data_IF_121912408784
#
_entry.id   IF_121912408784
#
_cell.length_a   1.000
_cell.length_b   1.000
_cell.length_c   1.000
_cell.angle_alpha   90.00
_cell.angle_beta   90.00
_cell.angle_gamma   90.00
#
_symmetry.space_group_name_H-M   'P 1'
#
loop_
_entity.id
_entity.type
_entity.pdbx_description
1 polymer ?
#
# COMPACT_ATOMS: atom_id res chain seq x y z
N UNK A 1 -6.03 12.90 7.69
CA UNK A 1 -4.69 12.13 7.61
C UNK A 1 -4.80 12.67 5.95
N UNK A 2 -3.98 13.23 6.18
CA UNK A 2 -2.64 13.44 4.81
C UNK A 2 -1.85 12.45 4.25
N UNK A 3 -2.67 11.67 3.58
CA UNK A 3 -1.36 10.32 2.57
C UNK A 3 -0.59 11.04 1.35
N UNK A 4 0.32 11.76 1.74
CA UNK A 4 1.12 12.55 0.96
C UNK A 4 2.11 11.48 0.02
N UNK A 5 1.95 10.70 -0.94
CA UNK A 5 2.56 10.74 -2.03
C UNK A 5 3.34 11.47 -2.39
N UNK A 6 4.45 11.75 -2.47
CA UNK A 6 5.31 13.19 -2.62
C UNK A 6 5.56 12.52 -3.65
N UNK A 7 4.76 13.07 -5.15
CA UNK A 7 5.26 13.93 -6.43
C UNK A 7 6.93 13.92 -5.86
N UNK A 8 8.24 13.91 -6.67
CA UNK A 8 9.72 13.90 -6.31
C UNK A 8 9.75 15.34 -7.30
N UNK A 9 9.10 16.32 -6.34
CA UNK A 9 9.50 17.43 -6.20
C UNK A 9 10.65 17.51 -5.55
N UNK A 10 11.64 18.07 -6.28
CA UNK A 10 13.10 18.17 -5.03
C UNK A 10 12.74 18.51 -3.46
N UNK A 11 12.44 18.07 -2.76
CA UNK A 11 12.36 18.60 -1.41
C UNK A 11 13.74 18.17 -1.06
N UNK A 12 14.14 19.68 -0.89
CA UNK A 12 15.84 20.70 -0.52
C UNK A 12 15.53 19.64 0.93
N UNK A 13 15.96 18.16 1.09
CA UNK A 13 15.85 17.60 2.25
C UNK A 13 17.88 18.00 2.69
N UNK A 14 17.69 18.59 3.54
CA UNK A 14 19.36 18.97 3.80
C UNK A 14 19.84 17.77 4.59
N UNK A 15 19.92 16.79 3.62
CA UNK A 15 21.14 15.70 4.14
C UNK A 15 20.54 14.67 4.55
N UNK A 16 19.98 13.32 4.07
CA UNK A 16 21.27 12.69 4.15
C UNK A 16 21.05 11.48 3.43
N UNK A 17 20.11 11.93 2.11
CA UNK A 17 19.74 10.88 1.10
C UNK A 17 20.50 10.95 -0.24
N UNK A 18 21.91 11.50 -0.56
CA UNK A 18 22.75 11.08 -1.48
C UNK A 18 23.14 10.20 -1.40
N UNK A 19 23.09 8.67 -0.87
CA UNK A 19 23.47 7.71 -1.58
C UNK A 19 22.51 6.51 -1.61
N UNK A 20 21.02 6.88 -1.25
CA UNK A 20 19.78 5.98 -1.57
C UNK A 20 19.58 6.46 -3.30
N UNK A 21 20.03 5.27 -3.89
CA UNK A 21 19.51 5.71 -5.20
C UNK A 21 17.90 4.71 -5.07
N UNK A 22 17.04 5.32 -5.29
CA UNK A 22 15.71 5.60 -5.31
C UNK A 22 15.53 4.77 -6.76
N UNK A 23 15.94 3.38 -6.98
CA UNK A 23 15.58 2.47 -7.87
C UNK A 23 13.88 1.56 -7.37
N UNK A 24 13.14 2.33 -8.35
CA UNK A 24 11.52 1.62 -8.79
C UNK A 24 11.11 1.19 -7.11
N UNK A 25 11.08 1.77 -5.86
CA UNK A 25 10.56 1.37 -5.08
C UNK A 25 9.51 2.46 -4.10
N UNK A 26 8.47 1.85 -4.49
CA UNK A 26 6.88 2.77 -3.91
C UNK A 26 7.51 2.62 -2.33
N UNK A 27 7.50 3.94 -1.77
CA UNK A 27 7.82 4.16 -0.33
C UNK A 27 6.54 4.74 0.10
N UNK A 28 5.49 4.27 0.96
CA UNK A 28 4.56 4.91 1.63
C UNK A 28 4.68 5.74 2.64
N UNK A 29 4.41 6.86 2.78
CA UNK A 29 4.60 7.58 4.05
C UNK A 29 2.92 7.85 4.71
N UNK A 30 3.39 7.66 5.62
CA UNK A 30 2.09 8.00 6.72
C UNK A 30 2.12 9.20 7.45
N UNK A 31 1.65 10.30 7.69
CA UNK A 31 1.25 11.29 8.20
C UNK A 31 0.57 11.01 9.34
N UNK A 32 1.07 11.44 10.07
CA UNK A 32 0.17 11.32 12.12
C UNK A 32 -0.02 12.70 12.64
N UNK A 33 -0.70 13.53 13.34
CA UNK A 33 -1.05 14.34 14.13
C UNK A 33 -0.98 13.96 15.37
N UNK A 34 -0.44 14.35 15.66
CA UNK A 34 0.42 13.56 17.71
C UNK A 34 -1.23 14.20 18.69
N UNK A 35 -1.96 15.35 17.80
CA UNK A 35 -2.87 16.08 18.67
C UNK A 35 -4.64 15.26 18.63
N UNK A 36 -4.51 14.31 17.42
CA UNK A 36 -5.53 13.61 17.45
C UNK A 36 -6.29 12.06 18.65
N UNK A 37 -5.11 12.16 19.47
CA UNK A 37 -5.59 11.02 20.80
C UNK A 37 -6.38 11.67 21.76
N UNK A 38 -5.94 13.08 22.10
CA UNK A 38 -6.26 13.50 23.05
C UNK A 38 -8.38 14.19 23.04
N UNK A 39 -9.58 13.11 23.08
CA UNK A 39 -10.21 13.74 23.01
C UNK A 39 -10.26 14.51 24.81
N UNK A 40 -10.53 15.72 25.04
CA UNK A 40 -10.74 16.40 26.14
C UNK A 40 -10.20 16.85 26.97
N UNK A 41 -9.10 18.09 26.42
CA UNK A 41 -8.79 19.56 26.68
C UNK A 41 -8.89 20.23 25.70
N UNK A 42 -9.65 21.49 26.09
CA UNK A 42 -9.78 22.41 25.03
C UNK A 42 -8.39 23.25 26.19
N UNK A 43 -7.48 23.74 25.75
CA UNK A 43 -6.42 25.03 25.86
C UNK A 43 -6.92 25.80 24.72
N UNK A 44 -7.00 26.71 24.17
CA UNK A 44 -7.09 27.10 22.93
C UNK A 44 -6.10 28.14 23.18
N UNK A 45 -4.86 28.26 22.81
CA UNK A 45 -3.26 28.68 22.85
C UNK A 45 -2.10 27.68 22.26
N UNK A 46 -2.36 28.10 20.87
CA UNK A 46 -0.78 28.20 20.23
C UNK A 46 -0.70 26.20 20.14
N UNK A 47 -1.37 25.63 20.47
CA UNK A 47 -0.63 24.34 19.61
C UNK A 47 -0.53 24.10 18.45
N UNK A 48 0.87 23.95 17.64
CA UNK A 48 1.14 23.75 16.53
C UNK A 48 0.98 22.18 16.00
N UNK A 49 0.35 22.12 15.27
CA UNK A 49 -0.51 20.63 14.65
C UNK A 49 1.52 20.29 14.13
N UNK A 50 1.60 19.14 15.07
CA UNK A 50 3.04 18.37 15.02
C UNK A 50 2.37 17.01 14.32
N UNK A 51 3.27 16.84 13.14
CA UNK A 51 2.94 15.64 12.32
C UNK A 51 4.00 14.39 12.25
N UNK A 52 3.82 13.14 12.23
CA UNK A 52 5.12 12.45 12.45
C UNK A 52 5.11 11.58 10.66
N UNK A 53 5.99 11.01 10.61
CA UNK A 53 5.59 10.59 8.88
C UNK A 53 6.58 9.25 9.16
N UNK A 54 6.14 8.20 8.74
CA UNK A 54 6.58 6.90 8.78
C UNK A 54 7.20 6.34 7.70
N UNK A 55 8.43 6.34 7.26
CA UNK A 55 8.73 6.15 6.08
C UNK A 55 9.84 4.44 6.02
N UNK A 56 8.67 3.09 5.44
CA UNK A 56 9.03 1.60 5.40
C UNK A 56 10.13 1.60 4.10
N UNK A 57 11.31 0.71 4.55
CA UNK A 57 12.51 0.84 3.37
C UNK A 57 12.98 -0.61 3.43
N UNK A 58 13.79 -1.37 2.18
CA UNK A 58 14.30 -2.14 2.14
C UNK A 58 15.86 -1.87 2.95
N UNK A 59 16.33 -3.26 3.58
CA UNK A 59 17.00 -2.62 4.71
C UNK A 59 18.82 -3.61 3.37
N UNK A 60 18.40 -3.56 2.28
CA UNK A 60 19.83 -3.33 1.59
C UNK A 60 20.27 -1.91 0.87
N UNK A 61 21.64 -2.02 1.87
CA UNK A 61 22.63 -0.80 2.08
C UNK A 61 22.23 0.00 3.11
N UNK A 62 22.20 1.59 3.21
CA UNK A 62 22.31 1.86 4.91
C UNK A 62 20.96 1.83 5.44
N UNK A 63 20.12 1.62 5.01
CA UNK A 63 18.61 1.55 5.72
C UNK A 63 18.61 0.26 7.01
N UNK A 64 18.09 0.44 7.95
CA UNK A 64 17.77 -0.38 8.63
C UNK A 64 16.63 -0.65 9.01
N UNK A 65 15.24 0.06 8.68
CA UNK A 65 14.25 -0.05 9.11
C UNK A 65 13.03 0.50 8.63
N UNK A 66 12.54 1.17 9.83
CA UNK A 66 11.10 2.17 9.65
C UNK A 66 11.69 3.24 10.11
N UNK A 67 12.23 4.83 9.06
CA UNK A 67 12.47 5.69 9.36
C UNK A 67 11.32 6.64 10.25
N UNK A 68 11.21 7.40 11.05
CA UNK A 68 10.50 8.26 11.87
C UNK A 68 11.26 9.94 11.15
N UNK A 69 9.65 10.72 10.79
CA UNK A 69 10.48 11.86 10.33
C UNK A 69 9.50 12.91 11.17
N UNK A 70 9.87 14.08 12.19
CA UNK A 70 9.15 15.20 12.37
C UNK A 70 8.77 15.84 11.01
N UNK A 71 7.49 16.25 10.76
CA UNK A 71 7.00 17.00 9.56
C UNK A 71 6.98 18.79 10.16
N UNK A 72 7.55 19.64 9.28
CA UNK A 72 7.07 20.84 9.48
C UNK A 72 6.43 20.79 8.27
N UNK A 73 5.27 21.21 8.15
CA UNK A 73 4.17 21.66 6.98
C UNK A 73 4.49 22.58 6.47
N UNK A 74 4.62 23.51 7.64
CA UNK A 74 4.85 25.59 6.90
C UNK A 74 5.90 25.66 6.06
N UNK A 75 7.65 25.14 6.28
CA UNK A 75 8.41 24.61 5.54
C UNK A 75 8.90 23.51 4.52
N UNK A 76 7.66 22.87 4.75
CA UNK A 76 7.92 21.43 3.69
C UNK A 76 8.52 20.49 4.00
N UNK A 77 9.40 20.77 5.26
CA UNK A 77 10.42 19.74 5.65
C UNK A 77 10.47 18.51 6.51
N UNK A 78 11.21 17.56 6.33
CA UNK A 78 11.27 16.36 7.15
C UNK A 78 12.28 16.09 7.95
N UNK A 79 12.73 16.01 9.04
CA UNK A 79 13.92 15.76 10.12
C UNK A 79 14.04 14.23 10.23
N UNK A 80 14.87 14.25 10.32
CA UNK A 80 15.03 12.49 11.00
C UNK A 80 14.68 12.64 12.18
N UNK A 81 14.05 12.05 13.05
CA UNK A 81 13.75 11.45 14.31
C UNK A 81 14.59 9.91 15.03
N UNK A 82 13.99 9.49 14.69
CA UNK A 82 15.29 7.63 14.75
C UNK A 82 14.49 6.92 13.30
N UNK A 83 15.35 5.18 13.48
CA UNK A 83 14.85 4.39 12.85
C UNK A 83 14.63 3.45 13.95
N UNK A 84 13.17 2.74 13.50
CA UNK A 84 13.13 1.49 14.04
C UNK A 84 13.53 0.72 13.40
N UNK A 85 14.21 -0.62 13.91
CA UNK A 85 14.77 -1.77 13.33
C UNK A 85 13.98 -3.00 13.02
N UNK A 86 13.83 -2.70 11.60
CA UNK A 86 12.73 -3.92 11.17
C UNK A 86 13.67 -4.51 9.61
N UNK A 87 13.99 -5.67 9.52
CA UNK A 87 14.25 -5.93 8.37
C UNK A 87 13.28 -5.64 7.17
N UNK A 88 13.96 -5.15 6.10
CA UNK A 88 12.65 -5.07 4.85
C UNK A 88 11.50 -4.49 4.84
N UNK A 89 11.29 -3.46 5.75
CA UNK A 89 9.75 -2.68 5.86
C UNK A 89 9.31 -2.19 4.71
N UNK A 90 9.52 -2.84 3.66
CA UNK A 90 9.22 -2.10 2.09
C UNK A 90 7.97 -1.75 2.04
N UNK A 91 6.84 -2.15 2.60
CA UNK A 91 5.69 -1.72 3.09
C UNK A 91 4.68 -1.41 4.35
N UNK A 92 4.22 -0.91 5.09
CA UNK A 92 3.44 0.20 6.43
C UNK A 92 2.13 0.03 6.16
N UNK A 93 1.30 -0.71 6.90
CA UNK A 93 0.09 -0.10 7.12
C UNK A 93 -0.54 0.35 8.29
N UNK A 94 -1.25 1.42 8.19
CA UNK A 94 -1.84 1.81 9.49
C UNK A 94 -3.30 0.71 9.79
N UNK A 95 -3.97 0.65 11.37
CA UNK A 95 -4.68 0.37 11.60
C UNK A 95 -6.15 1.27 11.51
N UNK A 96 -6.88 1.09 11.19
CA UNK A 96 -8.12 2.14 11.17
C UNK A 96 -8.51 3.18 12.28
N UNK A 97 -8.18 2.68 13.55
CA UNK A 97 -8.03 3.56 14.79
C UNK A 97 -6.72 4.46 14.98
N UNK A 98 -5.79 4.30 14.61
CA UNK A 98 -4.47 5.02 13.96
C UNK A 98 -3.64 4.30 15.14
N UNK A 99 -4.05 3.45 16.15
CA UNK A 99 -2.90 3.32 17.03
C UNK A 99 -1.92 2.13 16.73
N UNK A 100 -1.72 1.56 15.39
CA UNK A 100 -1.27 0.25 15.29
C UNK A 100 -0.49 1.03 14.10
N UNK A 101 0.51 0.49 13.50
CA UNK A 101 1.03 0.24 12.43
C UNK A 101 1.83 -1.03 12.66
N UNK A 102 1.46 -1.83 11.21
CA UNK A 102 2.01 -2.99 10.64
C UNK A 102 2.71 -2.76 9.34
N UNK A 103 3.96 -3.42 9.77
CA UNK A 103 5.46 -3.92 8.67
C UNK A 103 5.30 -5.07 7.93
N UNK A 104 5.48 -5.28 6.88
CA UNK A 104 6.44 -5.96 6.26
C UNK A 104 7.88 -6.15 6.96
N UNK A 105 7.90 -8.10 7.18
CA UNK A 105 9.29 -8.21 8.35
C UNK A 105 10.20 -8.83 7.59
N UNK A 106 10.91 -9.28 6.43
CA UNK A 106 11.46 -10.19 5.93
C UNK A 106 9.70 -11.57 5.15
N UNK A 107 10.04 -12.43 5.80
CA UNK A 107 8.87 -13.38 5.37
C UNK A 107 7.42 -13.11 6.32
N UNK A 108 7.58 -12.21 7.11
CA UNK A 108 6.64 -12.28 8.35
C UNK A 108 6.15 -10.24 8.30
N UNK A 109 5.34 -10.35 9.01
CA UNK A 109 4.96 -9.19 9.35
C UNK A 109 4.76 -8.66 10.83
N UNK A 110 4.79 -7.13 11.05
CA UNK A 110 5.41 -6.73 12.22
C UNK A 110 4.31 -5.91 12.98
N UNK A 111 3.76 -5.53 14.12
CA UNK A 111 2.99 -4.71 14.36
C UNK A 111 3.46 -4.06 15.92
N UNK A 112 3.42 -2.88 15.15
CA UNK A 112 3.99 -1.71 16.85
C UNK A 112 2.84 -0.87 16.85
N UNK A 113 2.93 -0.25 18.12
CA UNK A 113 1.96 0.70 18.89
C UNK A 113 2.68 2.09 18.44
N UNK A 114 1.57 2.65 18.37
CA UNK A 114 1.97 4.09 17.74
C UNK A 114 1.60 4.87 19.42
N UNK A 115 2.61 5.17 19.66
CA UNK A 115 2.04 6.13 20.98
C UNK A 115 1.91 8.04 20.95
N UNK A 116 1.38 8.39 21.75
CA UNK A 116 0.81 9.56 21.52
C UNK A 116 1.86 10.74 21.11
N UNK A 117 2.86 10.58 21.22
CA UNK A 117 3.79 11.27 20.51
C UNK A 117 4.39 10.77 19.16
N UNK A 118 3.95 9.67 18.61
CA UNK A 118 3.92 9.20 17.63
C UNK A 118 4.96 8.34 17.11
N UNK A 119 5.88 8.27 18.69
CA UNK A 119 6.43 6.40 18.33
C UNK A 119 6.37 5.62 18.29
N UNK A 120 7.02 4.52 17.62
CA UNK A 120 6.37 2.99 18.15
C UNK A 120 7.38 1.91 18.90
N UNK A 121 6.56 1.26 19.48
CA UNK A 121 6.49 0.51 20.11
C UNK A 121 6.16 -0.92 19.95
N UNK A 122 7.14 -1.70 19.54
CA UNK A 122 7.04 -2.94 18.74
C UNK A 122 5.90 -3.86 19.88
N UNK A 123 5.33 -4.56 19.50
CA UNK A 123 4.04 -5.56 19.84
C UNK A 123 4.44 -6.85 19.39
N UNK A 124 4.09 -7.55 18.36
CA UNK A 124 4.61 -9.01 18.15
C UNK A 124 5.12 -8.78 16.52
N UNK A 125 5.68 -10.12 16.08
CA UNK A 125 5.68 -10.42 14.55
C UNK A 125 5.38 -12.16 14.39
N UNK A 126 4.54 -11.81 13.06
CA UNK A 126 4.21 -13.33 12.67
C UNK A 126 4.57 -13.32 11.68
N UNK A 127 4.90 -14.91 11.29
CA UNK A 127 5.21 -15.38 9.87
C UNK A 127 4.60 -15.60 8.61
N UNK A 128 4.00 -15.78 7.71
CA UNK A 128 3.46 -15.42 6.48
C UNK A 128 3.46 -16.67 5.70
N UNK A 129 3.76 -17.98 6.06
CA UNK A 129 4.49 -18.98 5.61
C UNK A 129 4.62 -18.85 4.17
N UNK A 130 5.86 -18.48 3.54
CA UNK A 130 5.80 -17.90 2.40
C UNK A 130 7.13 -17.13 2.19
N UNK A 131 7.07 -16.39 0.89
CA UNK A 131 7.79 -15.61 0.75
C UNK A 131 7.77 -13.92 1.05
N UNK A 132 8.94 -12.90 1.21
CA UNK A 132 8.57 -11.34 2.02
C UNK A 132 7.07 -11.03 1.01
N UNK A 133 6.60 -10.27 1.96
CA UNK A 133 5.35 -9.98 1.29
C UNK A 133 5.63 -8.12 0.52
N UNK A 134 4.86 -7.42 -0.14
CA UNK A 134 5.53 -6.17 -0.52
C UNK A 134 4.58 -5.40 -0.69
N UNK A 135 3.27 -5.94 -0.32
CA UNK A 135 1.96 -4.89 0.30
C UNK A 135 0.87 -5.29 1.57
N UNK A 136 0.53 -4.37 2.02
CA UNK A 136 -0.23 -4.56 3.02
C UNK A 136 -1.34 -3.69 2.88
N UNK A 137 -2.54 -4.11 3.64
CA UNK A 137 -4.10 -3.43 3.58
C UNK A 137 -4.76 -4.01 5.33
N UNK A 138 -5.60 -3.51 5.13
CA UNK A 138 -6.36 -3.85 6.91
C UNK A 138 -8.31 -3.90 5.97
N UNK A 139 -8.85 -4.68 6.78
CA UNK A 139 -10.24 -4.81 6.36
C UNK A 139 -10.76 -3.86 7.20
N UNK A 140 -12.30 -3.40 6.78
CA UNK A 140 -12.74 -2.54 7.54
C UNK A 140 -13.29 -2.72 8.83
N UNK A 141 -13.15 -3.70 9.24
CA UNK A 141 -13.22 -4.36 10.26
C UNK A 141 -12.36 -4.05 11.40
N UNK A 142 -10.55 -3.74 10.69
CA UNK A 142 -9.69 -4.10 11.59
C UNK A 142 -9.27 -5.14 12.57
N UNK A 143 -10.20 -6.37 11.51
CA UNK A 143 -10.16 -8.05 12.21
C UNK A 143 -9.10 -8.65 11.27
N UNK A 144 -8.63 -8.44 9.98
CA UNK A 144 -8.02 -8.94 9.58
C UNK A 144 -6.81 -7.84 8.31
N UNK A 145 -5.75 -8.26 8.75
CA UNK A 145 -4.92 -8.18 7.85
C UNK A 145 -4.47 -8.93 6.41
N UNK A 146 -4.70 -8.14 5.23
CA UNK A 146 -3.95 -9.14 3.59
C UNK A 146 -2.54 -8.13 3.79
N UNK A 147 -1.85 -9.96 2.99
CA UNK A 147 -0.81 -9.17 2.55
C UNK A 147 -0.30 -9.89 1.23
N UNK A 148 0.22 -8.92 0.09
CA UNK A 148 0.46 -9.73 -1.37
C UNK A 148 1.70 -10.09 -1.28
N UNK A 149 2.10 -10.90 -2.09
CA UNK A 149 3.33 -12.06 -2.37
C UNK A 149 3.85 -11.87 -3.38
N UNK A 150 4.72 -11.09 -3.85
CA UNK A 150 5.39 -10.95 -5.44
C UNK A 150 6.09 -11.58 -5.51
N UNK A 151 6.97 -12.26 -5.18
CA UNK A 151 7.77 -12.86 -5.55
C UNK A 151 7.43 -14.53 -5.60
N UNK A 152 6.14 -15.32 -4.95
CA UNK A 152 5.75 -16.36 -4.78
C UNK A 152 4.05 -16.54 -5.54
N UNK A 153 3.55 -15.20 -6.12
CA UNK A 153 2.09 -15.06 -6.24
C UNK A 153 1.26 -15.30 -5.11
N UNK A 154 1.34 -14.89 -3.86
CA UNK A 154 0.83 -15.80 -2.89
C UNK A 154 0.09 -14.35 -1.95
N UNK A 155 -1.29 -14.64 -1.75
CA UNK A 155 -2.36 -13.67 -1.05
C UNK A 155 -2.41 -14.58 0.62
N UNK A 156 -2.10 -13.81 1.34
CA UNK A 156 -2.11 -14.06 2.74
C UNK A 156 -2.89 -13.04 3.77
N UNK A 157 -3.62 -13.84 4.69
CA UNK A 157 -4.80 -13.56 5.49
C UNK A 157 -4.36 -13.56 6.93
N UNK A 158 -3.92 -12.74 7.68
CA UNK A 158 -3.65 -12.83 8.96
C UNK A 158 -4.77 -11.91 10.05
N UNK A 159 -5.30 -13.14 11.27
CA UNK A 159 -6.19 -12.66 11.72
C UNK A 159 -5.42 -11.45 12.37
N UNK A 160 -5.86 -10.06 12.97
CA UNK A 160 -6.03 -9.19 14.00
C UNK A 160 -6.80 -9.22 15.12
N UNK A 161 -6.15 -8.78 16.14
CA UNK A 161 -6.96 -8.67 17.51
C UNK A 161 -7.30 -7.23 17.83
N UNK A 162 -8.20 -6.74 18.51
CA UNK A 162 -8.70 -5.59 19.35
C UNK A 162 -7.42 -5.00 19.79
N UNK A 163 -6.50 -5.65 20.48
CA UNK A 163 -5.60 -4.63 20.96
C UNK A 163 -4.43 -4.67 19.84
N UNK A 164 -3.99 -4.74 18.72
CA UNK A 164 -3.42 -4.49 17.57
C UNK A 164 -2.56 -5.99 17.47
N UNK A 165 -3.10 -7.12 18.30
CA UNK A 165 -1.56 -8.16 18.13
C UNK A 165 -1.94 -8.35 17.26
N UNK A 166 -1.26 -8.97 16.31
CA UNK A 166 -1.40 -10.14 15.15
C UNK A 166 -1.65 -11.48 15.93
N UNK A 167 -2.52 -12.29 15.15
CA UNK A 167 -3.06 -13.29 15.75
C UNK A 167 -2.48 -14.36 14.57
N UNK A 168 -3.28 -15.36 14.18
CA UNK A 168 -2.94 -17.05 13.75
C UNK A 168 -3.08 -16.20 11.90
N UNK A 169 -1.91 -16.67 11.17
CA UNK A 169 -2.11 -17.11 9.98
C UNK A 169 -3.55 -17.46 9.36
N UNK A 170 -4.64 -17.04 9.17
CA UNK A 170 -6.20 -17.97 8.32
C UNK A 170 -5.66 -18.87 7.21
N UNK A 171 -5.30 -17.86 6.47
CA UNK A 171 -5.59 -18.52 4.77
C UNK A 171 -4.08 -17.98 4.06
N UNK A 172 -3.67 -18.58 3.24
CA UNK A 172 -2.70 -18.47 2.12
C UNK A 172 -3.31 -19.08 0.33
N UNK A 173 -3.22 -17.99 0.03
CA UNK A 173 -3.48 -18.61 -1.32
C UNK A 173 -2.87 -18.11 -2.69
N UNK A 174 -1.95 -19.27 -3.40
CA UNK A 174 -1.42 -19.01 -4.08
C UNK A 174 -1.77 -18.77 -5.43
N UNK A 175 -1.42 -17.37 -5.91
CA UNK A 175 -2.40 -17.73 -7.45
C UNK A 175 -1.51 -18.85 -8.92
N UNK A 176 -2.37 -19.36 -9.62
CA UNK A 176 -1.98 -19.84 -10.41
C UNK A 176 -2.16 -19.57 -11.84
N UNK A 177 -1.37 -19.42 -12.99
CA UNK A 177 -1.89 -18.86 -14.26
C UNK A 177 -0.15 -18.72 -15.01
N UNK A 178 -0.32 -18.56 -16.45
CA UNK A 178 0.82 -17.86 -17.24
C UNK A 178 0.55 -16.71 -17.67
N UNK A 179 1.05 -15.69 -17.65
CA UNK A 179 1.14 -14.46 -18.14
C UNK A 179 1.67 -14.21 -19.76
N UNK A 180 2.37 -13.06 -19.99
CA UNK A 180 2.91 -13.31 -21.58
C UNK A 180 4.51 -13.87 -21.52
N UNK A 181 4.85 -13.83 -22.34
CA UNK A 181 6.58 -14.11 -22.32
C UNK A 181 7.56 -12.29 -21.93
N UNK A 182 6.88 -11.62 -21.50
CA UNK A 182 7.51 -10.39 -21.47
C UNK A 182 8.10 -10.79 -19.87
N UNK A 183 9.81 -10.17 -19.52
CA UNK A 183 10.11 -10.55 -18.95
C UNK A 183 9.93 -10.42 -16.99
N UNK A 184 8.60 -9.28 -17.42
CA UNK A 184 8.29 -9.30 -15.59
C UNK A 184 6.54 -10.04 -16.00
N UNK A 185 6.00 -10.09 -16.62
CA UNK A 185 4.67 -10.93 -16.79
C UNK A 185 4.68 -12.46 -17.48
N UNK A 186 5.16 -12.75 -16.19
CA UNK A 186 5.18 -14.61 -17.06
C UNK A 186 5.00 -15.72 -16.27
N UNK A 187 4.93 -15.46 -14.72
CA UNK A 187 4.01 -16.05 -13.63
C UNK A 187 3.52 -14.76 -12.81
N UNK A 188 2.53 -15.68 -11.53
CA UNK A 188 1.93 -14.83 -10.49
C UNK A 188 3.42 -14.21 -10.13
N UNK A 189 2.24 -12.56 -10.05
CA UNK A 189 3.23 -11.69 -9.07
C UNK A 189 1.88 -10.74 -8.22
N UNK A 190 1.77 -11.63 -7.43
CA UNK A 190 0.37 -10.44 -6.64
C UNK A 190 1.13 -9.57 -6.18
N UNK A 191 1.10 -7.54 -6.57
CA UNK A 191 1.52 -6.48 -6.14
C UNK A 191 0.78 -6.02 -5.17
N UNK A 192 -0.33 -6.11 -5.23
CA UNK A 192 -1.68 -5.39 -4.15
C UNK A 192 -2.69 -6.32 -3.46
N UNK A 193 -2.70 -5.89 -2.34
CA UNK A 193 -3.80 -6.67 -1.71
C UNK A 193 -4.91 -5.66 -1.32
N UNK A 194 -6.03 -5.27 -1.66
CA UNK A 194 -6.75 -4.12 -0.77
C UNK A 194 -8.71 -4.92 -0.94
N UNK A 195 -9.30 -4.61 0.35
CA UNK A 195 -10.55 -4.76 0.35
C UNK A 195 -11.50 -3.66 -0.60
N UNK A 196 -12.48 -4.27 -1.01
CA UNK A 196 -13.34 -3.20 -1.63
C UNK A 196 -14.51 -2.57 -0.92
N UNK A 197 -14.61 -0.93 -1.06
CA UNK A 197 -15.23 -0.12 -0.12
C UNK A 197 -16.63 -0.75 0.52
N UNK A 198 -17.28 -1.41 -0.01
CA UNK A 198 -18.56 -2.45 0.79
C UNK A 198 -17.41 -3.65 1.98
N UNK A 199 -16.59 -3.49 1.62
CA UNK A 199 -16.05 -4.71 2.76
C UNK A 199 -16.40 -5.84 2.69
N UNK A 200 -17.04 -6.09 1.20
CA UNK A 200 -17.58 -7.91 0.89
C UNK A 200 -16.58 -8.46 0.19
N UNK A 201 -15.31 -7.88 -0.34
CA UNK A 201 -14.43 -8.81 -1.70
C UNK A 201 -13.16 -8.07 -1.33
N UNK A 202 -12.56 -8.92 -1.63
CA UNK A 202 -10.85 -8.70 -1.24
C UNK A 202 -9.98 -8.92 -3.04
N UNK A 203 -9.83 -7.62 -3.47
CA UNK A 203 -9.00 -7.37 -4.76
C UNK A 203 -7.88 -7.56 -4.62
N UNK A 204 -6.80 -8.51 -5.02
CA UNK A 204 -5.65 -9.17 -5.48
C UNK A 204 -5.44 -8.88 -6.90
N UNK A 205 -4.40 -7.89 -7.10
CA UNK A 205 -3.65 -7.42 -8.43
C UNK A 205 -2.61 -8.22 -8.49
N UNK A 206 -2.61 -8.87 -9.39
CA UNK A 206 -1.54 -10.17 -10.23
C UNK A 206 -1.02 -9.07 -11.67
N UNK A 207 0.02 -8.30 -11.04
CA UNK A 207 1.08 -7.62 -12.07
C UNK A 207 1.72 -8.79 -13.04
N UNK A 208 1.86 -10.23 -12.81
CA UNK A 208 2.59 -11.07 -13.54
C UNK A 208 1.65 -11.48 -14.70
N UNK A 209 0.06 -11.85 -14.57
CA UNK A 209 -0.87 -12.71 -15.20
C UNK A 209 -1.41 -11.81 -15.53
N UNK A 210 -1.91 -10.83 -15.43
CA UNK A 210 -2.73 -9.57 -15.94
C UNK A 210 -3.95 -9.60 -15.44
N UNK A 211 -4.48 -9.93 -14.00
CA UNK A 211 -5.66 -10.58 -13.52
C UNK A 211 -5.83 -8.86 -12.33
N UNK A 212 -6.95 -9.05 -11.85
CA UNK A 212 -6.79 -8.41 -10.84
C UNK A 212 -8.20 -10.07 -10.41
N UNK A 213 -7.88 -10.49 -9.19
CA UNK A 213 -8.76 -11.52 -8.71
C UNK A 213 -9.59 -11.26 -7.44
N UNK A 214 -10.83 -11.31 -7.46
CA UNK A 214 -11.82 -11.15 -6.42
C UNK A 214 -11.62 -12.32 -5.60
N UNK A 215 -11.57 -11.86 -4.52
CA UNK A 215 -12.02 -13.07 -3.20
C UNK A 215 -13.35 -12.75 -2.28
N UNK A 216 -13.84 -13.38 -1.93
CA UNK A 216 -14.49 -13.03 -0.75
C UNK A 216 -14.06 -14.28 0.42
N UNK A 217 -13.92 -13.87 2.04
CA UNK A 217 -13.08 -13.97 2.67
C UNK A 217 -14.68 -14.48 3.81
N UNK A 218 -14.45 -16.27 3.74
CA UNK A 218 -15.71 -16.83 4.23
C UNK A 218 -14.99 -17.07 6.01
N UNK A 219 -15.11 -16.17 7.18
CA UNK A 219 -14.89 -16.06 8.33
C UNK A 219 -15.36 -17.14 8.79
N UNK A 220 -16.11 -18.36 8.74
CA UNK A 220 -17.06 -19.01 9.34
C UNK A 220 -15.36 -20.56 9.37
N UNK A 221 -14.97 -20.39 8.14
CA UNK A 221 -13.76 -21.08 7.35
C UNK A 221 -12.72 -20.61 7.63
N UNK A 222 -12.40 -19.65 7.96
CA UNK A 222 -11.35 -18.87 7.65
C UNK A 222 -10.29 -19.32 6.61
N UNK A 223 -11.50 -18.77 5.17
CA UNK A 223 -10.73 -19.23 3.84
C UNK A 223 -11.07 -17.91 2.72
N UNK A 224 -10.06 -17.91 1.88
CA UNK A 224 -10.34 -17.10 0.79
C UNK A 224 -11.16 -17.67 -0.50
N UNK A 225 -12.51 -17.36 -1.03
CA UNK A 225 -12.94 -17.88 -2.19
C UNK A 225 -13.29 -17.18 -3.07
N UNK A 226 -12.31 -17.26 -4.39
CA UNK A 226 -12.19 -16.63 -5.35
C UNK A 226 -13.92 -16.67 -5.71
N UNK A 227 -14.16 -15.53 -6.13
CA UNK A 227 -15.58 -15.45 -6.70
C UNK A 227 -15.60 -14.92 -8.28
N UNK A 228 -14.53 -14.33 -8.60
CA UNK A 228 -14.06 -13.42 -9.97
C UNK A 228 -12.70 -12.74 -10.54
N UNK A 229 -12.54 -12.79 -11.60
CA UNK A 229 -11.46 -12.49 -12.23
C UNK A 229 -11.74 -11.07 -13.27
N UNK A 230 -11.22 -10.02 -13.28
CA UNK A 230 -11.20 -9.12 -13.82
C UNK A 230 -10.01 -9.49 -14.46
N UNK A 231 -9.64 -9.28 -16.01
CA UNK A 231 -8.62 -9.66 -17.08
C UNK A 231 -8.63 -8.33 -17.79
N UNK A 232 -7.22 -7.85 -17.00
CA UNK A 232 -6.25 -6.80 -17.72
C UNK A 232 -6.25 -6.81 -19.09
N UNK A 233 -5.43 -6.21 -19.67
CA UNK A 233 -5.02 -6.32 -21.29
C UNK A 233 -4.04 -6.84 -20.77
N UNK A 234 -3.40 -7.46 -22.18
CA UNK A 234 -2.40 -8.64 -21.98
C UNK A 234 -0.87 -7.42 -21.88
N UNK A 235 0.25 -7.89 -21.38
CA UNK A 235 1.65 -7.25 -21.51
C UNK A 235 1.11 -5.74 -20.16
N UNK A 236 0.28 -5.28 -19.77
CA UNK A 236 -0.22 -4.02 -18.79
C UNK A 236 0.32 -4.19 -17.48
N UNK A 237 0.98 -5.54 -17.20
CA UNK A 237 1.48 -5.18 -15.69
C UNK A 237 0.59 -4.45 -14.51
N UNK A 238 -0.57 -4.73 -14.16
CA UNK A 238 -1.82 -4.33 -13.26
C UNK A 238 -0.74 -4.50 -11.83
N UNK A 239 -0.91 -3.27 -11.22
CA UNK A 239 0.31 -2.85 -9.77
C UNK A 239 -0.53 -2.71 -8.64
N UNK A 240 -1.71 -1.79 -8.67
CA UNK A 240 -1.82 -1.22 -7.55
C UNK A 240 -3.61 -0.52 -8.14
N UNK A 241 -4.12 -0.98 -7.24
CA UNK A 241 -5.96 -0.58 -7.13
C UNK A 241 -5.95 -0.25 -6.02
N UNK A 242 -6.85 1.40 -6.06
CA UNK A 242 -6.95 2.07 -5.31
C UNK A 242 -8.88 2.78 -5.80
N UNK A 243 -9.59 2.35 -4.71
CA UNK A 243 -11.14 2.91 -4.91
C UNK A 243 -11.34 4.69 -4.64
N UNK A 244 -12.05 5.03 -4.94
CA UNK A 244 -12.96 6.51 -4.50
C UNK A 244 -13.57 6.28 -3.13
N UNK A 245 -13.80 7.42 -2.39
CA UNK A 245 -14.31 7.44 -0.95
C UNK A 245 -15.73 7.17 -1.26
N UNK A 246 -16.20 7.51 -2.37
CA UNK A 246 -17.97 7.14 -2.13
C UNK A 246 -17.98 5.45 -2.67
N UNK A 247 -16.98 5.00 -2.99
CA UNK A 247 -17.02 3.59 -3.30
C UNK A 247 -17.30 3.15 -4.64
N UNK A 248 -17.67 4.22 -5.28
CA UNK A 248 -18.01 3.78 -7.08
C UNK A 248 -17.29 3.86 -7.82
N UNK A 249 -15.84 4.06 -7.82
CA UNK A 249 -14.84 4.14 -8.73
C UNK A 249 -13.48 2.94 -8.19
N UNK A 250 -12.93 2.76 -9.11
CA UNK A 250 -11.76 1.92 -9.14
C UNK A 250 -10.72 2.38 -10.03
N UNK A 251 -9.39 2.91 -9.31
CA UNK A 251 -8.49 3.65 -10.16
C UNK A 251 -7.43 1.71 -10.14
N UNK A 252 -7.18 1.64 -11.35
CA UNK A 252 -5.93 0.29 -11.60
C UNK A 252 -4.96 1.25 -12.68
N UNK A 253 -3.28 1.21 -11.41
CA UNK A 253 -2.87 1.50 -12.45
C UNK A 253 -1.78 0.25 -13.04
N UNK A 254 -1.02 0.77 -14.10
CA UNK A 254 -0.52 -0.44 -14.97
C UNK A 254 0.88 -0.24 -15.06
N UNK A 255 1.57 -1.09 -14.44
CA UNK A 255 3.35 -0.82 -14.61
C UNK A 255 4.19 -0.89 -16.32
N UNK A 256 3.58 -1.64 -16.61
CA UNK A 256 4.57 -1.96 -17.88
C UNK A 256 3.78 -1.21 -19.28
N UNK A 257 2.35 -0.73 -18.98
CA UNK A 257 1.95 0.24 -20.32
C UNK A 257 1.13 1.84 -19.73
N UNK A 258 2.23 2.03 -18.77
CA UNK A 258 2.38 3.58 -17.91
C UNK A 258 0.82 4.24 -17.71
N UNK A 259 0.23 3.82 -17.79
CA UNK A 259 -1.38 4.19 -17.59
C UNK A 259 -2.31 3.71 -16.13
N UNK A 260 -3.24 4.63 -16.48
CA UNK A 260 -4.49 4.19 -15.24
C UNK A 260 -5.83 4.18 -15.90
N UNK A 261 -6.04 3.07 -15.88
CA UNK A 261 -7.71 2.75 -15.74
C UNK A 261 -8.73 3.10 -14.86
N UNK A 262 -9.98 3.48 -15.53
CA UNK A 262 -10.74 4.21 -14.82
C UNK A 262 -11.78 3.03 -14.28
N UNK A 263 -12.18 2.79 -13.64
CA UNK A 263 -13.75 1.29 -13.99
C UNK A 263 -14.30 1.96 -12.74
N UNK A 264 -15.89 1.94 -13.18
CA UNK A 264 -17.13 1.94 -12.40
C UNK A 264 -16.95 0.78 -11.39
N UNK A 265 -17.77 0.75 -9.78
CA UNK A 265 -17.53 -0.33 -9.23
C UNK A 265 -18.75 -0.68 -8.75
N UNK A 266 -19.79 -1.76 -9.00
CA UNK A 266 -20.51 -2.20 -7.46
C UNK A 266 -20.58 -3.52 -7.82
N UNK A 267 -21.34 -3.59 -6.64
CA UNK A 267 -22.02 -5.47 -5.95
C UNK A 267 -23.44 -5.47 -6.48
N UNK A 268 -23.13 -6.29 -7.10
CA UNK A 268 -24.98 -6.85 -8.35
C UNK A 268 -25.43 -8.07 -7.30
N UNK A 269 -25.09 -8.19 -6.13
CA UNK A 269 -25.20 -9.10 -5.08
C UNK A 269 -24.91 -10.97 -6.00
N UNK A 270 -24.80 -11.29 -7.27
CA UNK A 270 -24.05 -11.99 -7.78
C UNK A 270 -21.93 -11.78 -7.41
N UNK A 271 -21.85 -10.78 -7.43
CA UNK A 271 -20.49 -10.78 -7.81
C UNK A 271 -20.23 -9.25 -7.46
N UNK A 272 -18.83 -8.58 -7.74
CA UNK A 272 -18.42 -7.54 -7.53
C UNK A 272 -18.22 -7.41 -9.65
N UNK A 273 -18.82 -6.27 -9.65
CA UNK A 273 -18.61 -5.62 -11.06
C UNK A 273 -18.21 -4.41 -11.19
N UNK A 274 -16.89 -4.56 -12.82
CA UNK A 274 -16.18 -3.61 -12.69
C UNK A 274 -16.53 -3.18 -14.29
N UNK A 275 -16.65 -1.78 -14.61
CA UNK A 275 -16.79 -1.89 -15.89
C UNK A 275 -15.78 -0.70 -16.18
N UNK A 276 -15.20 -0.65 -17.41
CA UNK A 276 -13.83 0.42 -17.60
C UNK A 276 -14.62 1.86 -18.54
N UNK A 277 -14.87 2.72 -18.13
CA UNK A 277 -14.79 3.85 -18.35
C UNK A 277 -13.74 4.89 -19.00
N UNK A 278 -12.63 4.78 -18.54
CA UNK A 278 -11.47 6.11 -18.94
C UNK A 278 -10.14 5.31 -18.62
N UNK A 279 -9.46 5.64 -19.82
CA UNK A 279 -7.48 5.38 -19.44
C UNK A 279 -6.89 6.80 -19.77
N UNK A 280 -5.90 6.72 -19.05
CA UNK A 280 -4.95 7.65 -19.17
C UNK A 280 -3.85 7.49 -19.09
N UNK A 281 -2.96 8.10 -19.74
CA UNK A 281 -1.14 7.62 -19.43
C UNK A 281 -0.99 8.30 -18.13
N UNK A 282 0.01 7.93 -17.87
CA UNK A 282 0.93 8.05 -16.69
C UNK A 282 2.27 8.96 -17.15
N UNK A 283 2.39 8.76 -18.32
CA UNK A 283 3.68 9.34 -18.77
C UNK A 283 3.47 10.60 -19.96
N UNK A 284 4.55 11.64 -20.03
CA UNK A 284 4.34 12.61 -21.04
C UNK A 284 4.45 11.97 -22.54
N UNK A 285 3.80 12.89 -23.72
CA UNK A 285 3.50 12.41 -24.91
C UNK A 285 5.08 11.75 -25.26
N UNK A 286 6.28 12.82 -24.79
CA UNK A 286 7.83 12.51 -25.43
C UNK A 286 8.53 11.63 -24.48
N UNK A 287 8.48 10.80 -24.13
CA UNK A 287 8.73 10.07 -23.29
C UNK A 287 9.29 8.45 -23.68
N UNK A 288 10.28 7.93 -23.71
CA UNK A 288 10.75 6.76 -23.97
C UNK A 288 10.26 5.61 -22.58
N UNK A 289 8.77 5.05 -23.10
CA UNK A 289 8.40 3.89 -22.29
C UNK A 289 8.75 3.14 -22.12
N UNK A 290 9.99 2.92 -22.99
CA UNK A 290 10.67 1.35 -23.01
C UNK A 290 11.50 0.95 -21.40
N UNK A 291 11.85 2.35 -20.67
CA UNK A 291 12.52 2.32 -19.57
C UNK A 291 11.66 2.71 -18.34
N UNK A 292 10.18 3.05 -18.40
CA UNK A 292 9.22 3.77 -17.78
C UNK A 292 8.53 2.77 -16.85
N UNK A 293 8.21 3.05 -15.66
CA UNK A 293 7.15 1.89 -14.72
C UNK A 293 6.38 2.55 -14.07
N UNK A 294 5.25 2.78 -14.26
CA UNK A 294 4.29 3.34 -13.35
C UNK A 294 4.24 2.29 -11.94
N UNK A 295 4.45 3.01 -11.15
CA UNK A 295 4.71 2.45 -9.33
C UNK A 295 3.94 2.76 -8.56
N UNK A 296 3.34 3.83 -8.51
CA UNK A 296 2.79 4.22 -7.39
C UNK A 296 1.23 4.62 -7.12
N UNK A 297 -0.05 5.16 -6.76
CA UNK A 297 -0.95 5.79 -6.91
C UNK A 297 -1.66 5.93 -5.53
N UNK A 298 -1.99 7.11 -5.51
CA UNK A 298 -2.75 7.46 -4.29
C UNK A 298 -3.54 8.99 -4.27
N UNK A 299 -4.93 8.97 -3.83
CA UNK A 299 -6.15 9.89 -3.78
C UNK A 299 -5.52 11.06 -2.95
N UNK A 300 -5.87 12.10 -3.62
CA UNK A 300 -6.18 13.27 -2.42
C UNK A 300 -6.78 13.21 -1.35
N UNK A 301 -6.45 14.18 0.41
CA UNK A 301 -7.41 13.83 0.92
C UNK A 301 -8.94 14.49 0.85
N UNK A 302 -8.99 14.99 -0.23
CA UNK A 302 -10.54 15.90 -0.45
C UNK A 302 -10.83 15.09 -1.55
N UNK A 303 -9.96 13.75 -2.21
CA UNK A 303 -10.57 12.57 -3.47
C UNK A 303 -10.74 13.66 -4.55
N UNK A 304 -10.37 14.88 -4.23
CA UNK A 304 -10.87 15.72 -6.08
C UNK A 304 -9.34 14.76 -7.08
N UNK A 305 -8.34 14.94 -6.52
CA UNK A 305 -6.99 14.39 -7.00
C UNK A 305 -6.72 13.30 -6.85
N UNK A 306 -6.12 12.38 -8.22
CA UNK A 306 -5.44 11.20 -8.34
C UNK A 306 -3.76 11.52 -8.43
N UNK A 307 -2.83 10.80 -7.33
CA UNK A 307 -1.50 11.14 -7.58
C UNK A 307 -1.12 10.00 -8.23
N UNK A 308 -0.35 9.83 -9.68
CA UNK A 308 0.79 8.82 -10.06
C UNK A 308 1.84 8.98 -9.99
N UNK A 309 2.81 7.82 -9.51
CA UNK A 309 4.83 7.96 -9.81
C UNK A 309 4.55 7.18 -10.88
N UNK A 310 5.79 7.63 -12.08
CA UNK A 310 6.38 6.72 -12.65
C UNK A 310 8.15 6.50 -12.87
N UNK A 311 8.54 5.47 -12.01
CA UNK A 311 9.92 5.34 -12.07
C UNK A 311 10.76 5.08 -13.47
N UNK A 312 11.51 5.58 -13.79
CA UNK A 312 12.62 6.23 -14.75
C UNK A 312 12.01 7.40 -15.86
N UNK A 313 10.99 8.23 -15.98
CA UNK A 313 10.64 9.57 -15.98
C UNK A 313 11.04 10.38 -15.02
N UNK A 314 10.88 9.93 -14.15
CA UNK A 314 10.74 10.57 -12.31
C UNK A 314 9.82 11.39 -12.52
N UNK A 315 8.45 11.17 -12.58
CA UNK A 315 7.41 12.40 -12.63
C UNK A 315 6.37 11.61 -11.89
#
# INVERSE_FOLDING_TARGET
ILCLKIKCYRLHIKNPFSSLSWRGNCVKIFLENSHDVREGRKDENNMKDEYVAYVGTYTHGSSIGIHLYDVNVEEGTLTERKVIPVNNSSHIARSLNGKYLYSIADEGVAVFAVEDDGDLTPINKVDIDGMRGCYLSVDKTGRYLFVAGYHDGKVTVVHTHKDGRLGSLMDGVFHKGLGSVAERNFRPHVSCVVPTPDNKYVCAVDNGIDQIKMYKLNTQRDRLKLVDILRCERESGPREIVFSESGKYAYVIYELMNKVDVFSYRDTGNGPEFEKLQSISTTSANVDQAHDAASGMCLSPDHHYLFTSTAGDNT
#
